data_IF_257917494682
#
_entry.id   IF_257917494682
#
_cell.length_a   1.000
_cell.length_b   1.000
_cell.length_c   1.000
_cell.angle_alpha   90.00
_cell.angle_beta   90.00
_cell.angle_gamma   90.00
#
_symmetry.space_group_name_H-M   'P 1'
#
loop_
_entity.id
_entity.type
_entity.pdbx_description
1 polymer ?
#
# COMPACT_ATOMS: atom_id res chain seq x y z
N UNK A 1 -4.21 -9.20 19.93
CA UNK A 1 -4.18 -9.78 18.64
C UNK A 1 -4.10 -7.96 17.27
N UNK A 2 -4.99 -7.58 17.91
CA UNK A 2 -4.70 -6.22 16.96
C UNK A 2 -3.99 -5.46 16.77
N UNK A 3 -2.47 -5.62 17.78
CA UNK A 3 -1.10 -5.37 17.74
C UNK A 3 -0.39 -6.32 16.15
N UNK A 4 -0.71 -7.62 16.89
CA UNK A 4 -0.04 -8.39 15.61
C UNK A 4 -0.52 -8.34 14.41
N UNK A 5 -2.09 -7.88 13.88
CA UNK A 5 -2.48 -7.31 12.46
C UNK A 5 -2.41 -6.42 12.38
N UNK A 6 -1.98 -4.91 13.12
CA UNK A 6 -0.99 -4.02 13.30
C UNK A 6 0.27 -3.66 12.53
N UNK A 7 0.84 -4.74 12.96
CA UNK A 7 2.32 -5.05 12.41
C UNK A 7 2.69 -5.58 11.47
N UNK A 8 1.75 -6.96 11.22
CA UNK A 8 1.39 -7.46 9.26
C UNK A 8 1.32 -6.51 9.13
N UNK A 9 0.61 -5.59 9.04
CA UNK A 9 -0.18 -4.66 7.84
C UNK A 9 1.29 -3.30 7.74
N UNK A 10 1.60 -2.81 8.61
CA UNK A 10 2.89 -1.93 8.28
C UNK A 10 4.00 -2.46 7.77
N UNK A 11 4.62 -3.98 7.97
CA UNK A 11 5.82 -4.56 7.27
C UNK A 11 4.75 -5.18 6.15
N UNK A 12 4.30 -4.95 5.39
CA UNK A 12 3.28 -5.17 3.86
C UNK A 12 3.25 -4.35 3.90
N UNK A 13 2.78 -3.28 3.93
CA UNK A 13 3.07 -1.59 3.15
C UNK A 13 4.14 -1.23 3.23
N UNK A 14 5.68 -1.29 3.95
CA UNK A 14 6.56 -0.79 3.87
C UNK A 14 6.79 -2.01 2.65
N UNK A 15 6.77 -3.45 2.67
CA UNK A 15 7.13 -4.76 1.62
C UNK A 15 6.71 -3.96 0.23
N UNK A 16 5.29 -3.86 0.15
CA UNK A 16 4.58 -2.79 -0.91
C UNK A 16 5.26 -2.10 -1.98
N UNK A 17 5.64 -1.11 -0.72
CA UNK A 17 6.15 0.05 -0.96
C UNK A 17 7.63 0.27 -1.65
N UNK A 18 8.40 -0.86 -1.21
CA UNK A 18 9.84 -1.51 -1.56
C UNK A 18 9.69 -1.98 -3.22
N UNK A 19 8.77 -2.82 -3.11
CA UNK A 19 8.54 -3.34 -4.20
C UNK A 19 8.06 -2.11 -5.88
N UNK A 20 6.85 -1.73 -5.32
CA UNK A 20 6.60 -0.54 -6.19
C UNK A 20 7.94 0.55 -6.75
N UNK A 21 8.48 0.65 -5.14
CA UNK A 21 9.66 1.66 -5.89
C UNK A 21 10.76 0.61 -7.18
N UNK A 22 11.24 -0.86 -6.69
CA UNK A 22 12.17 -1.36 -7.47
C UNK A 22 11.15 -1.28 -8.79
N UNK A 23 9.96 -1.80 -8.80
CA UNK A 23 9.38 -2.09 -9.93
C UNK A 23 9.60 -0.25 -10.97
N UNK A 24 9.03 0.44 -10.52
CA UNK A 24 9.66 2.00 -10.99
C UNK A 24 10.81 2.61 -11.29
N UNK A 25 12.02 2.07 -10.50
CA UNK A 25 13.52 2.20 -11.00
C UNK A 25 13.76 1.82 -11.99
N UNK A 26 13.23 0.26 -12.41
CA UNK A 26 13.54 -0.45 -13.59
C UNK A 26 12.62 0.32 -14.68
N UNK A 27 11.77 1.26 -14.06
CA UNK A 27 10.80 1.90 -15.70
C UNK A 27 11.38 3.07 -15.98
N UNK A 28 11.76 3.99 -15.46
CA UNK A 28 12.52 5.28 -15.53
C UNK A 28 13.16 6.21 -16.81
N UNK A 29 13.85 4.90 -17.36
CA UNK A 29 14.21 4.76 -18.95
C UNK A 29 12.93 5.34 -19.65
N UNK A 30 11.81 4.41 -19.46
CA UNK A 30 10.84 4.41 -20.37
C UNK A 30 10.28 5.42 -20.23
N UNK A 31 9.97 5.66 -18.70
CA UNK A 31 9.08 7.13 -18.19
C UNK A 31 9.58 8.24 -18.85
N UNK A 32 11.10 8.27 -18.78
CA UNK A 32 12.32 9.37 -19.60
C UNK A 32 11.81 9.85 -20.96
N UNK A 33 11.76 8.29 -21.97
CA UNK A 33 11.52 8.16 -22.96
C UNK A 33 10.35 8.82 -23.46
N UNK A 34 9.04 8.81 -22.88
CA UNK A 34 7.89 8.85 -23.00
C UNK A 34 7.75 10.49 -22.71
N UNK A 35 8.61 10.91 -21.90
CA UNK A 35 8.46 12.54 -21.82
C UNK A 35 9.25 12.96 -23.22
N UNK A 36 10.29 12.54 -23.55
CA UNK A 36 10.69 13.01 -24.55
C UNK A 36 10.07 13.44 -26.27
N UNK A 37 9.33 12.22 -26.83
CA UNK A 37 7.94 11.85 -27.01
C UNK A 37 6.73 13.35 -26.92
N UNK A 38 6.86 13.75 -25.81
CA UNK A 38 5.90 14.61 -25.21
C UNK A 38 5.42 13.88 -24.96
N UNK A 39 4.34 12.90 -24.59
CA UNK A 39 3.43 12.22 -23.36
C UNK A 39 3.38 12.93 -22.32
N UNK A 40 1.97 13.33 -21.90
CA UNK A 40 1.47 14.49 -20.71
C UNK A 40 2.37 13.41 -19.20
N UNK A 41 2.40 14.40 -18.37
CA UNK A 41 2.65 13.55 -17.09
C UNK A 41 1.54 13.40 -16.54
N UNK A 42 0.48 13.44 -16.95
CA UNK A 42 -1.08 12.99 -16.11
C UNK A 42 -1.19 11.43 -17.02
N UNK A 43 -1.02 11.37 -18.15
CA UNK A 43 -0.87 10.69 -19.12
C UNK A 43 -0.34 9.19 -18.01
N UNK A 44 0.95 9.44 -18.66
CA UNK A 44 2.34 8.43 -17.86
C UNK A 44 2.06 8.48 -16.20
N UNK A 45 1.53 9.39 -15.50
CA UNK A 45 1.03 8.66 -13.84
C UNK A 45 -0.83 7.51 -14.04
N UNK A 46 -1.20 8.42 -14.76
CA UNK A 46 -2.38 7.27 -14.69
C UNK A 46 -1.96 5.94 -15.19
N UNK A 47 -1.32 5.48 -16.63
CA UNK A 47 -0.80 4.38 -17.01
C UNK A 47 0.15 3.75 -15.99
N UNK A 48 0.61 4.17 -14.91
CA UNK A 48 1.43 3.25 -14.16
C UNK A 48 0.91 3.20 -13.15
N UNK A 49 -0.51 4.32 -12.62
CA UNK A 49 -1.24 3.88 -11.44
C UNK A 49 -2.28 2.95 -11.64
N UNK A 50 -3.05 2.96 -13.09
CA UNK A 50 -3.60 1.54 -13.00
C UNK A 50 -3.18 0.31 -13.35
N UNK A 51 -1.60 0.08 -13.87
CA UNK A 51 -0.70 -1.20 -13.71
C UNK A 51 -0.62 -1.38 -12.14
N UNK A 52 -0.43 -0.49 -11.35
CA UNK A 52 -0.17 -1.22 -9.82
C UNK A 52 -1.51 -0.94 -9.16
N UNK A 53 -2.73 -0.37 -9.81
CA UNK A 53 -3.89 -1.07 -8.97
C UNK A 53 -4.26 -2.23 -9.34
N UNK A 54 -4.09 -3.27 -10.62
CA UNK A 54 -4.47 -4.11 -11.11
C UNK A 54 -3.77 -4.83 -10.33
N UNK A 55 -2.42 -4.98 -9.87
CA UNK A 55 -1.25 -5.93 -9.07
C UNK A 55 -1.91 -5.45 -8.05
N UNK A 56 -2.53 -4.41 -7.34
CA UNK A 56 -3.15 -4.50 -5.87
C UNK A 56 -4.14 -4.97 -5.65
N UNK A 57 -5.03 -5.32 -6.55
CA UNK A 57 -6.46 -5.71 -6.61
C UNK A 57 -6.30 -7.58 -7.20
N UNK A 58 -5.57 -7.85 -7.63
CA UNK A 58 -4.80 -9.37 -7.37
C UNK A 58 -4.42 -9.70 -6.39
N UNK A 59 -3.40 -8.67 -5.75
CA UNK A 59 -3.02 -9.52 -4.40
C UNK A 59 -4.07 -9.84 -3.16
N UNK A 60 -4.53 -8.26 -3.23
CA UNK A 60 -5.70 -8.51 -2.44
C UNK A 60 -6.84 -9.65 -2.46
N UNK A 61 -7.23 -9.92 -4.01
CA UNK A 61 -7.83 -10.92 -4.18
C UNK A 61 -6.99 -12.38 -3.23
N UNK A 62 -5.92 -12.97 -3.59
CA UNK A 62 -5.26 -14.00 -3.74
C UNK A 62 -5.24 -13.71 -1.54
N UNK A 63 -4.83 -12.22 -1.26
CA UNK A 63 -4.72 -12.33 0.28
C UNK A 63 -6.20 -12.53 0.77
N UNK A 64 -7.28 -12.04 0.10
CA UNK A 64 -8.84 -12.97 0.75
C UNK A 64 -8.65 -14.20 0.72
N UNK A 65 -8.41 -14.65 -0.49
CA UNK A 65 -9.12 -16.34 -0.48
C UNK A 65 -8.18 -17.14 0.62
N UNK A 66 -6.87 -16.25 0.51
CA UNK A 66 -6.01 -17.39 1.65
C UNK A 66 -6.58 -16.54 2.92
N UNK A 67 -6.71 -16.04 3.47
CA UNK A 67 -7.41 -15.35 4.40
C UNK A 67 -8.70 -15.77 5.57
N UNK A 68 -8.92 -16.22 4.40
CA UNK A 68 -10.84 -17.43 3.92
C UNK A 68 -10.73 -19.05 4.38
N UNK A 69 -9.40 -19.06 3.41
CA UNK A 69 -9.37 -20.42 3.49
C UNK A 69 -8.83 -21.14 4.25
N UNK A 70 -7.47 -20.50 5.05
CA UNK A 70 -6.73 -20.93 5.88
C UNK A 70 -7.22 -21.05 7.02
N UNK A 71 -8.42 -20.10 7.93
CA UNK A 71 -8.59 -20.39 8.87
C UNK A 71 -10.00 -21.63 8.48
N UNK A 72 -10.19 -22.28 7.87
CA UNK A 72 -11.11 -23.64 7.43
C UNK A 72 -10.44 -24.32 7.32
N UNK A 73 -9.31 -24.77 6.94
CA UNK A 73 -8.45 -25.73 7.13
C UNK A 73 -7.83 -26.17 8.35
N UNK A 74 -7.24 -25.18 9.02
CA UNK A 74 -6.67 -25.19 10.36
C UNK A 74 -8.30 -25.68 11.09
N UNK A 75 -9.47 -25.38 11.18
CA UNK A 75 -9.96 -25.86 11.90
C UNK A 75 -10.53 -27.53 11.94
N UNK A 76 -10.42 -27.82 10.63
CA UNK A 76 -9.97 -29.81 10.45
C UNK A 76 -9.17 -29.87 11.20
N UNK A 77 -8.10 -29.32 11.38
CA UNK A 77 -6.44 -30.08 11.91
C UNK A 77 -6.79 -29.61 13.33
N UNK A 78 -7.47 -28.58 14.41
CA UNK A 78 -7.23 -28.36 15.54
C UNK A 78 -9.04 -28.75 16.14
N UNK A 79 -9.48 -29.79 15.62
CA UNK A 79 -10.98 -30.53 16.38
C UNK A 79 -10.57 -30.89 16.78
N UNK A 80 -8.91 -32.07 16.34
CA UNK A 80 -8.91 -33.13 17.32
C UNK A 80 -7.97 -32.89 18.80
N UNK A 81 -7.66 -31.23 18.75
CA UNK A 81 -6.68 -31.38 19.53
C UNK A 81 -7.16 -30.19 20.77
N UNK A 82 -8.44 -29.13 20.10
CA UNK A 82 -9.26 -28.05 20.92
C UNK A 82 -10.40 -28.97 21.08
N UNK A 83 -11.27 -28.69 22.15
CA UNK A 83 -12.84 -28.95 21.93
C UNK A 83 -13.29 -27.79 22.01
N UNK A 84 -13.46 -26.84 20.82
CA UNK A 84 -13.93 -25.46 21.15
C UNK A 84 -14.31 -25.57 19.60
N UNK A 85 -16.00 -25.33 19.76
CA UNK A 85 -16.59 -25.43 18.63
C UNK A 85 -15.96 -24.00 17.61
N UNK A 86 -16.01 -24.20 16.79
CA UNK A 86 -14.90 -23.03 15.87
C UNK A 86 -16.04 -22.88 15.01
N UNK A 87 -16.82 -22.02 15.05
CA UNK A 87 -18.21 -21.31 14.13
C UNK A 87 -17.44 -21.24 12.53
N UNK A 88 -17.53 -22.32 11.91
CA UNK A 88 -16.66 -21.92 10.27
C UNK A 88 -18.01 -21.04 9.78
N UNK A 89 -17.35 -19.87 9.79
CA UNK A 89 -18.29 -19.05 8.57
C UNK A 89 -17.87 -18.36 7.75
N UNK A 90 -18.04 -17.98 6.44
CA UNK A 90 -18.10 -16.84 5.60
C UNK A 90 -18.45 -15.40 6.37
N UNK A 91 -17.27 -14.21 7.30
CA UNK A 91 -17.72 -13.96 7.99
C UNK A 91 -17.72 -12.37 6.99
N UNK A 92 -18.65 -11.81 6.33
CA UNK A 92 -18.22 -10.46 5.14
C UNK A 92 -18.06 -9.51 6.07
N UNK A 93 -18.03 -9.09 7.19
CA UNK A 93 -17.40 -7.89 7.90
C UNK A 93 -16.32 -7.87 8.24
N UNK A 94 -15.45 -8.96 8.51
CA UNK A 94 -13.88 -8.62 8.70
C UNK A 94 -13.32 -8.72 7.29
N UNK A 95 -13.88 -9.27 6.05
CA UNK A 95 -13.75 -9.22 4.64
C UNK A 95 -13.56 -8.12 3.47
N UNK A 96 -14.17 -7.21 4.39
CA UNK A 96 -14.77 -6.17 3.43
C UNK A 96 -13.78 -4.89 4.21
N UNK A 97 -13.67 -5.08 5.64
CA UNK A 97 -12.48 -4.59 6.39
C UNK A 97 -11.08 -4.72 5.83
N UNK A 98 -10.63 -5.79 5.88
CA UNK A 98 -9.21 -6.24 5.39
C UNK A 98 -9.33 -5.67 3.66
N UNK A 99 -10.16 -5.61 3.05
CA UNK A 99 -9.82 -4.77 1.37
C UNK A 99 -10.25 -3.51 1.93
N UNK A 100 -10.64 -2.92 2.56
CA UNK A 100 -10.33 -1.89 2.71
C UNK A 100 -8.92 -0.89 3.55
N UNK A 101 -8.64 -1.84 4.00
CA UNK A 101 -7.07 -1.76 4.65
C UNK A 101 -6.25 -1.95 3.52
N UNK A 102 -6.59 -3.18 2.84
CA UNK A 102 -5.41 -3.45 1.87
C UNK A 102 -4.77 -2.10 0.87
N UNK A 103 -6.21 -2.09 0.14
CA UNK A 103 -6.89 -0.65 -0.82
C UNK A 103 -6.21 0.17 0.15
N UNK A 104 -6.14 0.88 0.79
CA UNK A 104 -5.61 2.07 1.73
C UNK A 104 -4.23 1.57 2.02
N UNK A 105 -3.59 1.09 2.04
CA UNK A 105 -2.16 0.73 2.62
C UNK A 105 -1.69 0.69 1.05
N UNK A 106 -2.12 0.04 0.79
CA UNK A 106 -1.58 0.03 -0.99
C UNK A 106 -1.12 1.89 -1.37
N UNK A 107 -2.21 2.24 -1.47
CA UNK A 107 -2.47 3.46 -2.20
C UNK A 107 -1.35 4.57 -1.29
N UNK A 108 -1.54 4.27 0.25
CA UNK A 108 -0.59 5.11 0.82
C UNK A 108 1.12 4.92 0.20
N UNK A 109 1.37 3.58 0.09
CA UNK A 109 2.82 3.70 0.22
C UNK A 109 3.19 3.52 -1.46
N UNK A 110 2.23 3.50 -2.27
CA UNK A 110 2.56 3.29 -3.64
C UNK A 110 2.46 4.42 -4.50
N UNK A 111 1.72 5.53 -3.45
CA UNK A 111 1.36 6.81 -4.57
C UNK A 111 2.39 7.88 -4.52
N UNK A 112 3.27 7.67 -3.27
CA UNK A 112 4.44 8.49 -2.99
C UNK A 112 6.06 7.72 -4.10
N UNK A 113 6.42 6.42 -4.20
CA UNK A 113 7.00 6.66 -5.09
C UNK A 113 6.61 6.87 -6.55
N UNK A 114 5.42 6.58 -6.77
CA UNK A 114 4.93 7.14 -8.16
C UNK A 114 5.19 8.74 -8.45
N UNK A 115 4.84 8.91 -7.44
CA UNK A 115 4.69 10.38 -8.10
C UNK A 115 6.04 10.84 -8.02
N UNK A 116 7.27 10.41 -7.28
CA UNK A 116 8.40 11.06 -7.47
C UNK A 116 9.08 10.13 -8.95
N UNK A 117 8.54 8.97 -9.22
CA UNK A 117 9.27 8.53 -10.65
C UNK A 117 8.80 9.24 -12.02
N UNK A 118 7.39 9.81 -11.47
CA UNK A 118 6.82 10.47 -12.36
C UNK A 118 7.28 12.50 -12.73
N UNK A 119 8.23 12.75 -11.81
CA UNK A 119 8.49 13.72 -11.72
C UNK A 119 10.36 13.38 -11.83
N UNK A 120 10.69 12.77 -12.64
CA UNK A 120 12.15 12.79 -13.15
C UNK A 120 11.94 13.51 -14.62
N UNK A 121 13.21 14.50 -14.65
CA UNK A 121 13.38 15.69 -15.62
C UNK A 121 13.70 14.41 -16.83
N UNK A 122 13.66 14.80 -18.14
CA UNK A 122 14.24 13.89 -19.47
C UNK A 122 15.76 14.47 -19.57
N UNK A 123 16.31 15.27 -19.44
CA UNK A 123 17.61 15.80 -18.93
C UNK A 123 18.45 15.12 -18.21
N UNK A 124 17.59 14.06 -17.08
CA UNK A 124 18.20 13.30 -16.22
C UNK A 124 19.08 11.80 -16.82
N UNK A 125 18.60 11.32 -18.50
CA UNK A 125 19.28 10.57 -19.03
C UNK A 125 20.61 10.69 -19.65
N UNK A 126 21.16 12.19 -19.89
CA UNK A 126 22.25 12.91 -20.67
C UNK A 126 23.02 13.22 -19.47
N UNK A 127 22.84 13.18 -18.34
CA UNK A 127 23.68 13.16 -16.95
C UNK A 127 23.73 12.73 -16.12
N UNK A 128 25.04 11.49 -16.29
CA UNK A 128 24.98 9.92 -15.88
C UNK A 128 25.44 10.72 -13.80
N UNK A 129 25.66 11.75 -13.73
CA UNK A 129 26.23 12.18 -12.58
C UNK A 129 25.47 13.27 -11.42
N UNK A 130 23.85 13.77 -11.95
CA UNK A 130 23.70 14.76 -11.35
C UNK A 130 22.07 14.27 -10.30
N UNK A 131 22.82 14.04 -9.06
CA UNK A 131 21.90 14.06 -8.01
C UNK A 131 20.06 14.73 -8.33
N UNK A 132 19.05 13.75 -8.76
CA UNK A 132 18.20 14.24 -9.19
C UNK A 132 17.33 15.08 -7.85
N UNK A 133 17.59 16.82 -8.72
CA UNK A 133 17.30 17.88 -7.53
C UNK A 133 15.25 17.34 -7.39
N UNK A 134 14.96 17.64 -6.55
CA UNK A 134 14.24 17.05 -5.72
C UNK A 134 12.80 18.28 -6.41
N UNK A 135 12.21 18.24 -7.24
CA UNK A 135 11.09 18.55 -7.66
C UNK A 135 10.17 18.58 -7.13
N UNK A 136 9.23 19.33 -6.22
CA UNK A 136 8.53 19.22 -5.20
C UNK A 136 7.48 18.57 -6.01
N UNK A 137 6.49 17.47 -5.19
CA UNK A 137 5.32 16.54 -6.00
C UNK A 137 4.39 17.79 -5.79
N UNK A 138 3.51 17.49 -6.38
CA UNK A 138 2.24 18.51 -6.88
C UNK A 138 1.62 18.60 -5.18
N UNK A 139 1.08 19.39 -5.26
CA UNK A 139 0.26 19.83 -3.84
C UNK A 139 -1.05 18.40 -4.07
N UNK A 140 -1.57 18.60 -5.37
CA UNK A 140 -2.60 17.86 -5.29
C UNK A 140 -2.63 16.15 -5.23
N UNK A 141 -1.02 15.71 -5.55
CA UNK A 141 -0.32 14.44 -5.33
C UNK A 141 -0.49 14.32 -3.43
N UNK A 142 0.51 15.08 -3.19
CA UNK A 142 0.62 15.06 -1.55
C UNK A 142 -0.82 15.11 -0.54
N UNK A 143 -1.87 16.18 -1.26
CA UNK A 143 -3.40 16.27 -0.36
C UNK A 143 -3.65 14.47 -1.08
N UNK A 144 -3.59 14.13 -1.61
CA UNK A 144 -4.63 12.97 -1.73
C UNK A 144 -3.51 11.87 -0.96
N UNK A 145 -2.56 11.63 -0.63
CA UNK A 145 -1.91 11.19 0.42
C UNK A 145 -2.36 11.67 2.05
N UNK A 146 -1.92 12.41 2.05
CA UNK A 146 -2.85 12.79 3.24
C UNK A 146 -4.64 12.16 3.92
N UNK A 147 -4.76 12.04 2.76
CA UNK A 147 -6.13 12.13 2.59
C UNK A 147 -6.53 10.45 2.89
N UNK A 148 -5.68 9.80 2.08
CA UNK A 148 -5.16 8.08 2.30
C UNK A 148 -4.98 7.92 4.11
N UNK A 149 -4.37 8.53 4.27
CA UNK A 149 -3.46 8.26 5.54
C UNK A 149 -4.44 8.32 6.92
N UNK A 150 -5.18 10.04 6.07
CA UNK A 150 -6.35 9.94 7.60
C UNK A 150 -7.12 8.88 7.87
N UNK A 151 -7.75 8.79 6.11
CA UNK A 151 -8.90 7.90 6.14
C UNK A 151 -8.11 6.03 6.83
N UNK A 152 -6.96 6.22 6.58
CA UNK A 152 -6.54 4.47 7.26
C UNK A 152 -6.55 4.51 8.65
N UNK A 153 -6.12 6.13 9.04
CA UNK A 153 -5.88 6.47 10.84
C UNK A 153 -7.50 6.29 11.52
N UNK A 154 -8.52 6.95 10.43
CA UNK A 154 -9.57 6.79 11.23
C UNK A 154 -10.62 5.50 10.83
N UNK A 155 -10.08 4.59 9.90
CA UNK A 155 -10.49 3.22 9.78
C UNK A 155 -9.66 2.61 10.91
N UNK A 156 -8.70 2.73 11.07
CA UNK A 156 -7.69 2.12 12.69
C UNK A 156 -8.73 2.67 13.74
N UNK A 157 -8.60 3.71 13.93
CA UNK A 157 -9.43 4.08 15.13
C UNK A 157 -10.43 3.41 15.28
N UNK A 158 -11.80 3.13 14.70
CA UNK A 158 -13.11 3.03 14.19
C UNK A 158 -13.15 1.04 14.97
N UNK A 159 -12.34 0.86 14.23
CA UNK A 159 -11.75 -0.74 13.88
C UNK A 159 -11.37 -0.95 15.69
N UNK A 160 -10.44 -0.68 15.76
CA UNK A 160 -9.56 -0.62 17.23
C UNK A 160 -10.92 -1.00 18.14
N UNK A 161 -10.59 -1.68 19.17
CA UNK A 161 -11.56 -2.03 20.41
C UNK A 161 -10.64 -0.77 21.42
N UNK A 162 -9.37 -0.78 21.65
CA UNK A 162 -8.45 0.20 22.81
C UNK A 162 -7.88 1.13 21.74
N UNK A 163 -8.36 3.05 22.10
CA UNK A 163 -7.94 3.81 21.48
C UNK A 163 -6.52 3.70 21.83
N UNK A 164 -5.87 3.76 22.92
CA UNK A 164 -4.47 4.07 23.40
C UNK A 164 -3.20 3.41 22.16
N UNK A 165 -4.06 2.05 21.85
CA UNK A 165 -3.22 1.29 21.09
C UNK A 165 -3.69 2.06 19.57
N UNK A 166 -4.77 2.31 18.91
CA UNK A 166 -4.41 2.81 17.81
C UNK A 166 -3.83 4.37 17.25
N UNK A 167 -3.94 5.28 18.59
CA UNK A 167 -2.90 6.22 18.37
C UNK A 167 -1.25 5.71 18.53
N UNK A 168 -1.05 5.19 18.91
CA UNK A 168 0.19 4.68 19.30
C UNK A 168 0.80 4.00 17.66
N UNK A 169 -0.31 3.15 17.05
CA UNK A 169 0.05 3.26 15.64
C UNK A 169 -0.08 4.26 14.86
N UNK A 170 -0.57 4.90 14.14
CA UNK A 170 -0.82 6.04 14.08
C UNK A 170 0.19 6.91 14.20
N UNK A 171 1.06 6.77 15.24
CA UNK A 171 1.92 7.81 15.59
C UNK A 171 3.44 7.17 14.99
N UNK A 172 3.52 5.54 15.18
CA UNK A 172 4.16 4.84 14.60
C UNK A 172 4.73 5.15 13.11
N UNK A 173 3.12 4.64 12.23
CA UNK A 173 3.28 4.96 11.01
C UNK A 173 3.65 6.09 10.54
N UNK A 174 3.21 6.90 11.31
CA UNK A 174 3.56 8.59 10.31
C UNK A 174 5.01 9.09 10.69
N UNK A 175 5.55 8.46 11.62
CA UNK A 175 7.19 8.35 12.22
C UNK A 175 7.89 7.42 11.27
N UNK A 176 7.66 6.46 10.34
CA UNK A 176 8.00 5.64 9.75
C UNK A 176 7.95 5.83 7.99
N UNK A 177 7.21 6.99 8.18
CA UNK A 177 6.84 7.58 6.87
C UNK A 177 7.43 8.78 6.51
N UNK A 178 7.77 9.60 7.72
CA UNK A 178 8.44 10.86 7.36
C UNK A 178 10.29 10.39 7.35
N UNK A 179 10.42 9.02 7.80
CA UNK A 179 11.70 8.58 7.52
C UNK A 179 12.17 7.60 6.52
N UNK A 180 11.02 7.47 5.56
CA UNK A 180 11.21 6.41 4.52
C UNK A 180 11.07 7.56 3.27
#
# INVERSE_FOLDING_TARGET
LTLVGLTALLIGGVGAGNAVRGYLSGKTTIIAILKCIGAERRLIFLTWLTEIAVMTGAAILIGLTIGAVLPALLSEALDELLPVPLRIGLYPEPLLLATCYGILVSAVFSLWPLARACSISPGSLFRDLVVPAGRRVSWQISSLILLCVVALAALAIVTAQDQRIAFGFVGGSAIAFVLF
#
